data_IF_216490501401
#
_entry.id   IF_216490501401
#
_cell.length_a   1.000
_cell.length_b   1.000
_cell.length_c   1.000
_cell.angle_alpha   90.00
_cell.angle_beta   90.00
_cell.angle_gamma   90.00
#
_symmetry.space_group_name_H-M   'P 1'
#
loop_
_entity.id
_entity.type
_entity.pdbx_description
1 polymer ?
#
# COMPACT_ATOMS: atom_id res chain seq x y z
N UNK A 1 3.56 -1.74 -16.70
CA UNK A 1 2.21 -2.04 -14.81
C UNK A 1 1.43 -1.34 -15.59
N UNK A 2 0.93 -0.12 -16.17
CA UNK A 2 -0.69 0.23 -16.66
C UNK A 2 -1.00 -0.68 -17.66
N UNK A 3 -0.57 -1.37 -18.82
CA UNK A 3 -0.45 -1.89 -19.80
C UNK A 3 -0.65 -3.74 -19.61
N UNK A 4 -0.27 -3.92 -18.22
CA UNK A 4 -0.56 -5.04 -17.99
C UNK A 4 -1.99 -5.48 -16.85
N UNK A 5 -2.92 -4.71 -17.29
CA UNK A 5 -4.28 -4.94 -16.89
C UNK A 5 -4.32 -4.86 -15.31
N UNK A 6 -3.37 -5.10 -14.64
CA UNK A 6 -3.51 -6.27 -13.33
C UNK A 6 -3.30 -4.94 -12.34
N UNK A 7 -4.42 -4.55 -11.26
CA UNK A 7 -4.32 -3.59 -10.33
C UNK A 7 -2.60 -3.27 -9.05
N UNK A 8 -2.80 -2.30 -8.62
CA UNK A 8 -1.59 -1.90 -7.60
C UNK A 8 -1.78 -2.37 -6.34
N UNK A 9 -1.50 -3.38 -5.92
CA UNK A 9 -1.52 -3.91 -4.49
C UNK A 9 0.00 -3.44 -3.60
N UNK A 10 -0.20 -2.53 -2.81
CA UNK A 10 1.18 -2.35 -1.98
C UNK A 10 0.77 -2.34 -0.56
N UNK A 11 1.75 -3.05 0.65
CA UNK A 11 1.63 -3.71 1.95
C UNK A 11 2.58 -3.04 2.38
N UNK A 12 2.65 -2.91 4.18
CA UNK A 12 3.52 -2.26 4.67
C UNK A 12 3.38 -3.03 6.11
N UNK A 13 3.92 -3.93 6.42
CA UNK A 13 3.97 -5.08 7.28
C UNK A 13 5.14 -4.58 8.54
N UNK A 14 4.81 -4.12 9.60
CA UNK A 14 5.30 -3.76 10.85
C UNK A 14 6.09 -5.42 11.32
N UNK A 15 7.10 -4.96 11.55
CA UNK A 15 8.29 -5.98 11.88
C UNK A 15 7.59 -6.75 13.39
N UNK A 16 7.24 -5.68 14.07
CA UNK A 16 7.04 -5.51 15.51
C UNK A 16 5.37 -4.68 15.70
N UNK A 17 4.67 -5.22 16.71
CA UNK A 17 3.54 -4.69 17.03
C UNK A 17 3.83 -2.96 17.98
N UNK A 18 4.81 -2.60 18.03
CA UNK A 18 4.86 -1.17 17.98
C UNK A 18 4.72 -0.45 16.97
N UNK A 19 5.04 -0.54 15.64
CA UNK A 19 4.44 0.36 14.70
C UNK A 19 3.28 0.43 14.08
N UNK A 20 2.24 1.56 14.07
CA UNK A 20 0.97 1.47 13.28
C UNK A 20 1.19 2.03 11.96
N UNK A 21 0.97 1.16 11.06
CA UNK A 21 1.09 1.98 9.73
C UNK A 21 0.46 2.82 8.78
N UNK A 22 0.77 3.39 7.89
CA UNK A 22 -0.32 4.25 7.19
C UNK A 22 1.01 4.19 5.60
N UNK A 23 -0.09 3.65 4.33
CA UNK A 23 0.87 3.98 3.02
C UNK A 23 -0.07 5.22 2.14
N UNK A 24 0.51 5.90 1.86
CA UNK A 24 -0.21 7.18 0.72
C UNK A 24 -0.06 7.20 -0.41
N UNK A 25 -0.98 7.30 -1.13
CA UNK A 25 -0.45 7.79 -2.29
C UNK A 25 0.43 9.10 -2.69
N UNK A 26 1.07 9.92 -3.00
CA UNK A 26 1.78 11.51 -2.98
C UNK A 26 1.96 11.92 -4.18
N UNK A 27 1.48 13.27 -4.57
CA UNK A 27 2.08 14.08 -5.22
C UNK A 27 3.61 14.37 -5.65
N UNK A 28 4.18 15.03 -6.67
CA UNK A 28 5.58 15.63 -6.91
C UNK A 28 5.93 16.55 -5.20
N UNK A 29 4.71 17.07 -4.23
CA UNK A 29 4.77 18.07 -3.28
C UNK A 29 4.85 17.12 -2.07
N UNK A 30 4.90 15.91 -1.94
CA UNK A 30 4.32 15.05 -1.00
C UNK A 30 3.26 15.25 -0.34
N UNK A 31 2.25 16.00 -1.04
CA UNK A 31 0.77 15.74 -0.73
C UNK A 31 -0.11 14.78 -1.26
N UNK A 32 -0.75 14.56 -0.35
CA UNK A 32 -1.40 13.17 -0.42
C UNK A 32 -2.45 13.62 -1.65
N UNK A 33 -2.56 12.30 -2.21
CA UNK A 33 -3.22 12.45 -3.88
C UNK A 33 -4.69 12.18 -3.12
N UNK A 34 -5.67 13.09 -4.18
CA UNK A 34 -6.91 13.10 -3.66
C UNK A 34 -8.19 12.92 -5.03
N UNK A 35 -8.98 11.98 -5.22
CA UNK A 35 -9.66 12.17 -6.48
C UNK A 35 -10.65 13.25 -6.23
N UNK A 36 -11.36 13.37 -7.71
CA UNK A 36 -12.19 14.42 -7.48
C UNK A 36 -13.03 14.51 -6.92
N UNK A 37 -13.63 13.37 -6.26
CA UNK A 37 -14.76 13.55 -5.14
C UNK A 37 -14.24 13.76 -3.33
N UNK A 38 -12.76 14.12 -3.92
CA UNK A 38 -11.99 14.10 -2.33
C UNK A 38 -11.46 13.34 -1.46
N UNK A 39 -11.85 11.75 -1.94
CA UNK A 39 -11.13 10.14 -1.15
C UNK A 39 -9.54 10.62 -1.43
N UNK A 40 -9.22 10.41 -0.05
CA UNK A 40 -7.86 10.05 -0.38
C UNK A 40 -7.93 8.42 -0.98
N UNK A 41 -6.16 8.99 -1.79
CA UNK A 41 -5.92 7.65 -1.84
C UNK A 41 -4.80 6.96 -0.82
N UNK A 42 -5.39 6.50 0.16
CA UNK A 42 -4.20 5.89 1.47
C UNK A 42 -4.89 4.51 1.67
N UNK A 43 -4.18 4.20 2.85
CA UNK A 43 -4.95 3.11 3.94
C UNK A 43 -4.08 3.02 5.02
N UNK A 44 -5.27 3.22 5.79
CA UNK A 44 -4.38 2.84 7.39
C UNK A 44 -5.26 2.07 8.21
N UNK A 45 -4.68 0.81 8.31
CA UNK A 45 -5.38 -0.57 9.47
C UNK A 45 -6.12 -0.97 8.26
N UNK A 46 -5.58 -2.47 7.38
CA UNK A 46 -6.42 -3.03 6.11
C UNK A 46 -7.69 -3.80 6.91
N UNK A 47 -8.09 -3.71 5.87
CA UNK A 47 -9.46 -4.38 6.74
C UNK A 47 -10.53 -3.66 7.35
N UNK A 48 -10.49 -2.26 7.52
CA UNK A 48 -11.52 -1.05 8.29
C UNK A 48 -11.62 -0.34 6.93
N UNK A 49 -12.55 0.69 7.21
CA UNK A 49 -13.24 1.63 6.51
C UNK A 49 -12.23 2.72 5.77
N UNK A 50 -10.87 2.95 6.26
CA UNK A 50 -9.86 4.09 6.32
C UNK A 50 -9.13 4.03 4.99
N UNK A 51 -9.33 2.89 3.96
CA UNK A 51 -8.56 2.30 3.36
C UNK A 51 -8.87 2.79 1.63
N UNK A 52 -8.33 2.96 0.66
CA UNK A 52 -9.07 3.46 -0.67
C UNK A 52 -8.67 2.08 -1.29
N UNK A 53 -9.72 1.41 -2.09
CA UNK A 53 -10.27 0.37 -2.86
C UNK A 53 -10.46 -0.68 -2.11
N UNK A 54 -9.91 -1.73 -2.65
CA UNK A 54 -10.27 -3.31 -1.74
C UNK A 54 -8.88 -3.17 -0.30
N UNK A 55 -9.72 -3.81 0.38
CA UNK A 55 -9.01 -3.64 1.46
C UNK A 55 -9.39 -5.17 2.93
N UNK A 56 -8.44 -5.36 3.23
CA UNK A 56 -9.05 -7.10 4.23
C UNK A 56 -7.69 -7.12 5.39
N UNK A 57 -8.09 -7.49 6.20
CA UNK A 57 -7.76 -7.66 7.76
C UNK A 57 -6.35 -8.76 7.26
N UNK A 58 -5.16 -8.17 7.85
CA UNK A 58 -3.71 -8.89 7.19
C UNK A 58 -3.40 -9.66 8.42
N UNK A 59 -4.17 -10.08 9.04
CA UNK A 59 -3.97 -10.93 10.41
C UNK A 59 -3.64 -12.99 10.22
N UNK A 60 -4.19 -13.39 9.15
CA UNK A 60 -4.65 -15.01 8.75
C UNK A 60 -3.49 -14.63 7.12
N UNK A 61 -2.86 -13.38 6.71
CA UNK A 61 -1.76 -13.42 6.19
C UNK A 61 -0.05 -13.38 6.29
N UNK A 62 0.36 -13.61 5.46
CA UNK A 62 2.05 -13.33 5.72
C UNK A 62 3.18 -13.22 4.72
N UNK A 63 4.24 -12.58 4.88
CA UNK A 63 5.54 -12.56 3.97
C UNK A 63 6.31 -13.75 3.97
N UNK A 64 6.34 -14.61 3.05
CA UNK A 64 7.42 -15.84 3.25
C UNK A 64 8.86 -15.44 3.00
N UNK A 65 9.75 -15.86 4.16
CA UNK A 65 11.16 -15.63 3.95
C UNK A 65 12.10 -16.73 4.04
N UNK A 66 13.10 -16.99 3.76
CA UNK A 66 13.94 -17.66 3.52
C UNK A 66 14.36 -18.36 5.10
N UNK A 67 14.68 -19.74 4.76
CA UNK A 67 14.83 -21.21 5.98
C UNK A 67 13.56 -20.93 6.23
N UNK A 68 11.95 -21.21 5.53
CA UNK A 68 10.82 -21.19 6.33
C UNK A 68 10.37 -20.02 7.11
N UNK A 69 11.12 -18.97 7.22
CA UNK A 69 10.76 -18.06 7.97
C UNK A 69 9.34 -17.24 7.20
N UNK A 70 8.42 -16.27 8.36
CA UNK A 70 7.39 -15.81 8.16
C UNK A 70 7.41 -14.98 8.81
N UNK A 71 7.10 -13.80 8.11
CA UNK A 71 6.21 -12.07 8.83
C UNK A 71 4.88 -12.13 8.61
N UNK A 72 4.34 -12.61 9.89
CA UNK A 72 2.61 -12.38 9.73
C UNK A 72 2.00 -11.08 9.43
N UNK A 73 1.03 -10.78 9.12
CA UNK A 73 0.59 -9.27 8.79
C UNK A 73 -0.18 -9.40 10.81
N UNK A 74 -0.41 -7.89 10.64
CA UNK A 74 -1.29 -7.41 11.63
C UNK A 74 -2.17 -6.63 11.81
N UNK A 75 -3.53 -6.20 12.28
CA UNK A 75 -4.63 -5.34 12.57
C UNK A 75 -4.24 -4.08 11.97
N UNK A 76 -3.04 -3.60 12.57
CA UNK A 76 -2.19 -2.17 12.23
C UNK A 76 -1.56 -2.28 10.94
N UNK A 77 -1.40 -2.95 9.89
CA UNK A 77 -0.70 -3.34 8.79
C UNK A 77 -1.42 -2.53 7.82
N UNK A 78 -0.78 -1.87 6.91
CA UNK A 78 -1.69 -1.31 6.04
C UNK A 78 -1.79 -1.99 4.36
N UNK A 79 -2.32 -1.72 3.81
CA UNK A 79 -3.32 -2.62 2.28
C UNK A 79 -3.27 -1.79 1.38
N UNK A 80 -2.77 -0.51 0.58
CA UNK A 80 -3.31 0.12 -0.56
C UNK A 80 -3.43 -0.50 -1.71
N UNK A 81 -4.97 -1.13 -2.45
CA UNK A 81 -5.38 -1.21 -2.87
C UNK A 81 -5.65 -0.17 -4.06
N UNK A 82 -5.01 -0.03 -5.12
CA UNK A 82 -5.09 0.85 -6.46
C UNK A 82 -5.82 0.41 -7.83
N UNK A 83 -7.13 0.06 -8.21
CA UNK A 83 -7.11 -0.15 -9.66
C UNK A 83 -6.59 0.36 -10.71
N UNK A 84 -6.42 -0.36 -11.26
CA UNK A 84 -5.77 0.14 -13.02
C UNK A 84 -5.88 1.51 -13.20
N UNK A 85 -7.20 1.91 -13.58
CA UNK A 85 -7.94 2.87 -14.25
C UNK A 85 -8.03 4.11 -13.50
N UNK A 86 -7.56 3.78 -11.90
CA UNK A 86 -7.65 5.46 -11.15
C UNK A 86 -6.54 6.58 -12.14
N UNK A 87 -5.75 5.72 -12.66
CA UNK A 87 -4.40 6.93 -12.69
C UNK A 87 -4.42 6.76 -14.30
N UNK A 88 -4.37 8.02 -15.31
CA UNK A 88 -4.23 8.10 -16.68
C UNK A 88 -3.00 8.32 -16.89
N UNK A 89 -2.13 7.26 -17.95
CA UNK A 89 -0.97 7.26 -18.17
C UNK A 89 -0.22 8.85 -17.89
N UNK A 90 -1.32 9.60 -18.35
CA UNK A 90 -0.88 10.97 -19.03
C UNK A 90 -0.32 11.77 -17.34
N UNK A 91 0.12 11.29 -16.72
CA UNK A 91 0.81 11.54 -15.26
C UNK A 91 2.52 10.64 -14.86
N UNK A 92 3.09 10.64 -16.70
CA UNK A 92 4.13 9.86 -16.88
C UNK A 92 4.43 8.37 -16.11
N UNK A 93 3.06 7.73 -16.00
CA UNK A 93 2.90 6.19 -14.86
C UNK A 93 3.87 6.34 -13.83
N UNK A 94 4.34 7.02 -13.24
CA UNK A 94 5.02 7.33 -11.61
C UNK A 94 3.88 7.33 -10.50
N UNK A 95 3.84 6.45 -9.58
CA UNK A 95 3.50 6.49 -8.55
C UNK A 95 3.95 6.69 -7.59
N UNK A 96 4.15 7.53 -6.54
CA UNK A 96 4.62 7.56 -5.63
C UNK A 96 4.17 7.50 -4.44
N UNK A 97 4.87 6.35 -3.27
CA UNK A 97 4.01 6.61 -2.17
C UNK A 97 5.00 6.57 -0.79
N UNK A 98 4.48 7.08 0.28
CA UNK A 98 5.18 7.39 1.58
C UNK A 98 4.00 6.65 2.81
N UNK A 99 5.51 5.97 2.62
CA UNK A 99 5.19 5.13 3.82
C UNK A 99 5.39 5.22 5.17
N UNK A 100 4.89 5.45 6.10
CA UNK A 100 4.49 6.12 7.54
C UNK A 100 4.11 5.52 8.34
N UNK A 101 4.25 6.11 9.83
CA UNK A 101 3.20 5.96 10.85
C UNK A 101 1.98 6.52 10.49
N UNK A 102 0.96 5.75 11.27
CA UNK A 102 -0.44 6.29 11.68
C UNK A 102 -0.16 7.79 12.47
N UNK A 103 -0.77 8.65 12.07
CA UNK A 103 -0.63 10.26 12.92
C UNK A 103 0.74 10.40 13.19
N UNK A 104 1.19 9.86 12.70
CA UNK A 104 3.15 9.90 13.17
C UNK A 104 3.60 9.83 14.13
N UNK A 105 2.92 8.78 14.99
CA UNK A 105 3.08 9.32 16.62
C UNK A 105 4.04 7.62 17.20
N UNK A 106 4.02 6.37 16.31
CA UNK A 106 5.01 4.95 16.00
C UNK A 106 6.01 4.98 15.35
N UNK A 107 6.84 4.38 16.01
CA UNK A 107 8.17 4.05 15.34
C UNK A 107 8.45 2.55 14.97
N UNK A 108 9.04 1.80 14.24
CA UNK A 108 9.10 0.73 13.86
C UNK A 108 10.12 0.37 12.64
N UNK A 109 10.36 -0.97 12.36
CA UNK A 109 10.75 -1.83 11.33
C UNK A 109 9.64 -2.47 10.76
N UNK A 110 9.48 -1.94 9.14
CA UNK A 110 8.80 -2.57 8.31
C UNK A 110 8.97 -3.22 7.36
N UNK A 111 8.31 -4.08 6.57
CA UNK A 111 8.85 -4.52 4.97
C UNK A 111 7.31 -4.06 4.00
N UNK A 112 8.05 -3.28 2.97
CA UNK A 112 7.09 -2.92 2.18
C UNK A 112 7.22 -3.94 0.90
N UNK A 113 5.75 -3.97 0.50
CA UNK A 113 5.76 -5.30 -0.79
C UNK A 113 4.81 -4.70 -2.01
N UNK A 114 5.15 -5.11 -2.77
CA UNK A 114 4.58 -4.51 -3.85
C UNK A 114 3.96 -5.78 -4.89
N UNK A 115 2.93 -5.63 -5.34
CA UNK A 115 2.10 -6.93 -6.19
C UNK A 115 1.60 -5.58 -7.35
N UNK A 116 2.22 -5.82 -8.40
CA UNK A 116 2.16 -5.27 -10.29
C UNK A 116 1.91 -6.11 -11.00
N UNK A 117 1.33 -5.90 -11.64
CA UNK A 117 2.09 -7.16 -13.10
C UNK A 117 3.13 -5.98 -14.29
N UNK A 118 3.76 -6.76 -14.21
CA UNK A 118 4.66 -5.99 -15.27
C UNK A 118 4.51 -6.66 -16.65
N UNK A 119 4.15 -5.96 -17.50
CA UNK A 119 3.89 -6.41 -18.99
C UNK A 119 5.36 -6.97 -19.43
N UNK A 120 5.07 -8.41 -19.86
CA UNK A 120 6.01 -9.06 -20.12
C UNK A 120 6.65 -8.26 -21.47
N UNK A 121 7.78 -8.26 -21.61
CA UNK A 121 8.87 -7.60 -22.76
C UNK A 121 8.32 -8.72 -23.72
N UNK A 122 7.86 -8.08 -24.72
CA UNK A 122 7.84 -8.94 -25.97
C UNK A 122 9.09 -8.22 -26.50
#
# INVERSE_FOLDING_TARGET
>A
MVASGVDYTSYMIAVTNALDTMITAVDANNTIIRLSDGTAVMCDDAGTTNCFGLSEDLTPYYVSRENGRTLGGGRYDSMLHIPNDTFTVEDGGIINYRFTSSGQNTLGDYVAAFHFGTTAGQ
#
